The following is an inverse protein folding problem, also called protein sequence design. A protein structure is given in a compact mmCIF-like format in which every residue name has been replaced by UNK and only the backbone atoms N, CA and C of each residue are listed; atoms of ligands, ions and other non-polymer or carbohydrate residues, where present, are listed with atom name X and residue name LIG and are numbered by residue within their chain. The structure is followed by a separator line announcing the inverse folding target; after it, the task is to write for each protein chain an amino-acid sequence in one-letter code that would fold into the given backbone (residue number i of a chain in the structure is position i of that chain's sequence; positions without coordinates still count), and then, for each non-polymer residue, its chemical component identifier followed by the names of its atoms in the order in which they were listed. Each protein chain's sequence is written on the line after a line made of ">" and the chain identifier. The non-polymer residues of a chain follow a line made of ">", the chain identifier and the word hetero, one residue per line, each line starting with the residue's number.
data_IF_170550344734
#
_entry.id   IF_170550344734
#
_cell.length_a   1.000
_cell.length_b   1.000
_cell.length_c   1.000
_cell.angle_alpha   90.00
_cell.angle_beta   90.00
_cell.angle_gamma   90.00
#
_symmetry.space_group_name_H-M   'P 1'
#
loop_
_entity.id
_entity.type
_entity.pdbx_description
1 polymer ?
2 water ?
#
# COMPACT_ATOMS: atom_id res chain seq x y z
N UNK A 3 -5.15 -8.35 -3.60
CA UNK A 3 -5.14 -9.46 -4.55
C UNK A 3 -3.73 -9.71 -5.02
N UNK A 4 -3.10 -8.67 -5.54
CA UNK A 4 -1.66 -8.66 -5.70
C UNK A 4 -0.91 -8.33 -4.43
N UNK A 5 -1.62 -8.13 -3.31
CA UNK A 5 -1.04 -7.70 -2.06
C UNK A 5 -1.40 -6.29 -1.64
N UNK A 6 -2.21 -5.57 -2.42
CA UNK A 6 -2.52 -4.18 -2.10
C UNK A 6 -3.37 -4.07 -0.83
N UNK A 7 -4.38 -4.93 -0.68
CA UNK A 7 -5.23 -4.85 0.50
C UNK A 7 -4.45 -5.16 1.77
N UNK A 8 -3.61 -6.20 1.73
CA UNK A 8 -2.82 -6.55 2.91
C UNK A 8 -1.91 -5.40 3.32
N UNK A 9 -1.47 -4.60 2.36
CA UNK A 9 -0.62 -3.46 2.69
C UNK A 9 -1.43 -2.34 3.34
N UNK A 10 -2.66 -2.12 2.88
CA UNK A 10 -3.53 -1.14 3.52
C UNK A 10 -3.89 -1.59 4.93
N UNK A 11 -4.15 -2.88 5.11
CA UNK A 11 -4.47 -3.41 6.44
C UNK A 11 -3.33 -3.16 7.41
N UNK A 12 -2.10 -3.43 6.97
CA UNK A 12 -0.97 -3.30 7.88
C UNK A 12 -0.77 -1.85 8.29
N UNK A 13 -0.95 -0.92 7.34
CA UNK A 13 -0.84 0.50 7.67
C UNK A 13 -1.94 0.90 8.65
N UNK A 14 -3.17 0.46 8.37
CA UNK A 14 -4.30 0.81 9.23
C UNK A 14 -4.11 0.23 10.62
N UNK A 15 -3.71 -1.04 10.70
CA UNK A 15 -3.57 -1.66 12.01
C UNK A 15 -2.48 -0.98 12.82
N UNK A 16 -1.39 -0.58 12.16
CA UNK A 16 -0.32 0.13 12.86
C UNK A 16 -0.82 1.46 13.40
N UNK A 17 -1.66 2.15 12.64
CA UNK A 17 -2.18 3.44 13.08
C UNK A 17 -3.16 3.30 14.23
N UNK A 18 -3.94 2.22 14.25
CA UNK A 18 -4.94 2.06 15.30
C UNK A 18 -4.29 1.66 16.62
N UNK A 19 -3.33 0.73 16.59
CA UNK A 19 -2.68 0.33 17.83
C UNK A 19 -1.82 1.46 18.38
N UNK A 20 -1.33 2.34 17.52
CA UNK A 20 -0.43 3.41 17.94
C UNK A 20 -1.15 4.64 18.49
N UNK A 21 -2.48 4.66 18.48
CA UNK A 21 -3.24 5.70 19.14
C UNK A 21 -3.30 5.35 20.62
N UNK A 22 -4.08 6.10 21.42
CA UNK A 22 -4.50 5.57 22.72
C UNK A 22 -5.08 4.18 22.59
N UNK A 25 -9.51 5.62 18.11
CA UNK A 25 -9.63 6.46 16.92
C UNK A 25 -11.07 6.57 16.42
N UNK A 26 -11.48 7.77 16.05
CA UNK A 26 -12.66 7.88 15.20
C UNK A 26 -12.25 7.54 13.76
N UNK A 27 -13.26 7.26 12.93
CA UNK A 27 -13.00 7.07 11.50
C UNK A 27 -12.33 8.31 10.92
N UNK A 28 -12.81 9.49 11.31
CA UNK A 28 -12.22 10.74 10.85
C UNK A 28 -10.75 10.83 11.22
N UNK A 29 -10.42 10.56 12.49
CA UNK A 29 -9.03 10.68 12.92
C UNK A 29 -8.15 9.64 12.24
N UNK A 30 -8.66 8.41 12.08
CA UNK A 30 -7.91 7.39 11.34
C UNK A 30 -7.60 7.85 9.92
N UNK A 31 -8.56 8.50 9.26
CA UNK A 31 -8.34 8.96 7.90
C UNK A 31 -7.28 10.05 7.85
N UNK A 32 -7.28 10.96 8.82
CA UNK A 32 -6.23 11.98 8.86
C UNK A 32 -4.87 11.39 9.21
N UNK A 33 -4.82 10.42 10.13
CA UNK A 33 -3.55 9.77 10.43
C UNK A 33 -3.04 8.97 9.24
N UNK A 34 -3.95 8.34 8.49
CA UNK A 34 -3.55 7.61 7.29
C UNK A 34 -2.99 8.56 6.23
N UNK A 35 -3.70 9.67 6.00
CA UNK A 35 -3.22 10.72 5.10
C UNK A 35 -1.86 11.24 5.54
N UNK A 36 -1.68 11.47 6.84
CA UNK A 36 -0.42 12.00 7.35
C UNK A 36 0.71 10.98 7.24
N UNK A 37 0.39 9.69 7.27
CA UNK A 37 1.40 8.65 7.19
C UNK A 37 1.73 8.28 5.75
N UNK A 38 0.71 7.91 4.97
CA UNK A 38 0.91 7.41 3.62
C UNK A 38 0.96 8.50 2.56
N UNK A 39 0.55 9.73 2.88
CA UNK A 39 0.48 10.76 1.87
C UNK A 39 -0.65 10.61 0.88
N UNK A 40 -1.61 9.72 1.16
CA UNK A 40 -2.74 9.46 0.28
C UNK A 40 -3.98 9.19 1.12
N UNK A 41 -5.14 9.38 0.50
CA UNK A 41 -6.42 9.13 1.17
C UNK A 41 -6.60 7.63 1.40
N UNK A 42 -7.21 7.29 2.54
CA UNK A 42 -7.64 5.92 2.77
C UNK A 42 -8.43 5.43 1.55
N UNK A 43 -7.93 4.42 0.81
CA UNK A 43 -8.46 4.06 -0.51
C UNK A 43 -9.78 3.29 -0.50
N UNK A 44 -10.73 3.73 0.34
CA UNK A 44 -12.02 3.06 0.38
C UNK A 44 -12.77 3.21 -0.94
N UNK A 45 -12.63 4.36 -1.60
CA UNK A 45 -13.34 4.60 -2.84
C UNK A 45 -12.79 3.73 -3.97
N UNK A 46 -11.47 3.63 -4.08
CA UNK A 46 -10.88 2.78 -5.11
C UNK A 46 -11.23 1.32 -4.91
N UNK A 47 -11.43 0.90 -3.66
CA UNK A 47 -11.81 -0.47 -3.36
C UNK A 47 -13.30 -0.73 -3.52
N UNK A 48 -14.08 0.27 -3.95
CA UNK A 48 -15.48 0.08 -4.29
C UNK A 48 -16.49 0.51 -3.24
N UNK A 49 -16.05 0.97 -2.07
CA UNK A 49 -16.97 1.29 -0.98
C UNK A 49 -17.40 2.75 -1.01
N UNK A 50 -18.61 3.00 -0.50
CA UNK A 50 -19.20 4.33 -0.55
C UNK A 50 -18.65 5.28 0.51
N UNK A 51 -18.06 4.75 1.59
CA UNK A 51 -17.49 5.59 2.63
C UNK A 51 -16.44 4.78 3.39
N UNK A 52 -15.70 5.46 4.27
CA UNK A 52 -14.65 4.79 5.01
C UNK A 52 -15.21 3.70 5.92
N UNK A 53 -16.36 3.97 6.56
CA UNK A 53 -16.94 2.99 7.48
C UNK A 53 -17.20 1.66 6.79
N UNK A 54 -17.76 1.71 5.57
CA UNK A 54 -18.08 0.47 4.86
C UNK A 54 -16.82 -0.31 4.51
N UNK A 55 -15.76 0.39 4.11
CA UNK A 55 -14.49 -0.30 3.90
C UNK A 55 -13.98 -0.92 5.20
N UNK A 56 -13.95 -0.13 6.28
CA UNK A 56 -13.41 -0.63 7.54
C UNK A 56 -14.22 -1.80 8.09
N UNK A 57 -15.53 -1.79 7.87
CA UNK A 57 -16.35 -2.93 8.26
C UNK A 57 -16.08 -4.16 7.39
N UNK A 58 -15.45 -3.98 6.23
CA UNK A 58 -15.12 -5.09 5.35
C UNK A 58 -13.81 -5.79 5.70
N UNK A 59 -13.05 -5.27 6.66
CA UNK A 59 -11.81 -5.93 7.06
C UNK A 59 -11.85 -6.28 8.54
N UNK A 60 -12.75 -7.18 8.97
CA UNK A 60 -12.85 -7.51 10.40
C UNK A 60 -11.65 -8.28 10.95
N UNK A 61 -10.73 -8.73 10.10
CA UNK A 61 -9.50 -9.33 10.62
C UNK A 61 -8.54 -8.28 11.16
N UNK A 62 -8.82 -7.00 10.93
CA UNK A 62 -7.89 -5.92 11.26
C UNK A 62 -8.46 -4.92 12.25
N UNK A 63 -9.70 -4.47 12.05
CA UNK A 63 -10.32 -3.48 12.93
C UNK A 63 -11.76 -3.89 13.22
N UNK A 64 -12.34 -3.21 14.22
CA UNK A 64 -13.75 -3.31 14.56
C UNK A 64 -14.33 -1.90 14.60
N UNK A 65 -15.56 -1.75 14.13
CA UNK A 65 -16.23 -0.46 14.06
C UNK A 65 -17.36 -0.44 15.08
N UNK A 66 -17.36 0.58 15.94
CA UNK A 66 -18.42 0.78 16.92
C UNK A 66 -19.07 2.14 16.66
N UNK A 67 -20.33 2.13 16.25
CA UNK A 67 -21.01 3.33 15.82
C UNK A 67 -21.09 3.41 14.31
N UNK A 68 -21.56 4.56 13.84
CA UNK A 68 -21.72 4.79 12.41
C UNK A 68 -21.21 6.18 12.05
N UNK A 69 -20.74 6.33 10.82
CA UNK A 69 -20.29 7.61 10.33
C UNK A 69 -18.84 7.90 10.66
N UNK A 70 -18.44 9.14 10.34
CA UNK A 70 -17.05 9.55 10.56
C UNK A 70 -16.67 9.56 12.04
N UNK A 71 -17.64 9.65 12.95
CA UNK A 71 -17.34 9.63 14.37
C UNK A 71 -17.45 8.25 14.99
N UNK A 72 -17.65 7.21 14.19
CA UNK A 72 -17.60 5.85 14.71
C UNK A 72 -16.20 5.56 15.24
N UNK A 73 -16.14 4.69 16.25
CA UNK A 73 -14.90 4.39 16.95
C UNK A 73 -14.25 3.16 16.31
N UNK A 74 -12.96 3.26 16.01
CA UNK A 74 -12.20 2.17 15.40
C UNK A 74 -11.24 1.61 16.43
N UNK A 75 -11.28 0.29 16.63
CA UNK A 75 -10.36 -0.40 17.53
C UNK A 75 -9.68 -1.53 16.77
N UNK A 76 -8.53 -1.96 17.28
CA UNK A 76 -7.72 -2.97 16.61
C UNK A 76 -8.16 -4.38 16.98
N UNK A 77 -7.87 -5.32 16.08
CA UNK A 77 -8.16 -6.73 16.28
C UNK A 77 -6.86 -7.45 16.60
N UNK A 78 -6.86 -8.23 17.67
CA UNK A 78 -5.64 -8.91 18.11
C UNK A 78 -5.22 -9.97 17.10
N UNK A 79 -3.91 -10.19 17.02
CA UNK A 79 -3.38 -11.29 16.23
C UNK A 79 -3.46 -12.59 17.03
N UNK A 80 -3.41 -13.71 16.30
CA UNK A 80 -3.61 -15.05 16.84
C UNK A 80 -2.92 -15.30 18.19
N UNK B 4 6.21 -9.75 6.96
CA UNK B 4 5.08 -9.07 7.57
C UNK B 4 5.17 -7.56 7.54
N UNK B 5 6.39 -7.03 7.56
CA UNK B 5 6.58 -5.59 7.57
C UNK B 5 6.15 -4.94 6.27
N UNK B 6 6.18 -3.61 6.27
CA UNK B 6 5.70 -2.86 5.12
C UNK B 6 6.60 -3.07 3.91
N UNK B 7 7.92 -3.08 4.11
CA UNK B 7 8.85 -3.35 3.01
C UNK B 7 8.51 -4.67 2.32
N UNK B 8 8.35 -5.73 3.12
CA UNK B 8 7.98 -7.03 2.58
C UNK B 8 6.69 -6.96 1.78
N UNK B 9 5.70 -6.22 2.28
CA UNK B 9 4.42 -6.14 1.58
C UNK B 9 4.53 -5.32 0.31
N UNK B 10 5.35 -4.26 0.32
CA UNK B 10 5.56 -3.48 -0.89
C UNK B 10 6.27 -4.32 -1.95
N UNK B 11 7.22 -5.15 -1.52
CA UNK B 11 7.96 -5.98 -2.46
C UNK B 11 7.05 -6.99 -3.15
N UNK B 12 6.06 -7.52 -2.42
CA UNK B 12 5.12 -8.45 -3.03
C UNK B 12 4.20 -7.75 -4.03
N UNK B 13 3.79 -6.51 -3.74
CA UNK B 13 2.95 -5.79 -4.68
C UNK B 13 3.72 -5.50 -5.96
N UNK B 14 4.97 -5.04 -5.82
CA UNK B 14 5.81 -4.79 -6.99
C UNK B 14 5.97 -6.06 -7.81
N UNK B 15 6.23 -7.18 -7.14
CA UNK B 15 6.43 -8.44 -7.85
C UNK B 15 5.17 -8.86 -8.61
N UNK B 16 4.00 -8.72 -7.98
CA UNK B 16 2.75 -9.07 -8.65
C UNK B 16 2.54 -8.21 -9.90
N UNK B 17 2.87 -6.92 -9.81
CA UNK B 17 2.66 -6.04 -10.95
C UNK B 17 3.60 -6.37 -12.10
N UNK B 18 4.83 -6.78 -11.79
CA UNK B 18 5.78 -7.15 -12.84
C UNK B 18 5.36 -8.45 -13.51
N UNK B 19 4.96 -9.44 -12.71
CA UNK B 19 4.59 -10.73 -13.28
C UNK B 19 3.30 -10.63 -14.08
N UNK B 20 2.37 -9.77 -13.66
CA UNK B 20 1.09 -9.67 -14.35
C UNK B 20 1.17 -8.86 -15.63
N UNK B 21 2.28 -8.16 -15.88
CA UNK B 21 2.47 -7.47 -17.15
C UNK B 21 3.06 -8.44 -18.16
N UNK B 22 2.35 -8.75 -19.26
CA UNK B 22 2.92 -9.69 -20.24
C UNK B 22 4.25 -9.22 -20.81
N UNK B 23 4.33 -7.97 -21.23
CA UNK B 23 5.57 -7.44 -21.75
C UNK B 23 6.48 -6.94 -20.65
N UNK B 24 7.76 -6.82 -20.99
CA UNK B 24 8.74 -6.31 -20.04
C UNK B 24 8.43 -4.85 -19.73
N UNK B 25 8.58 -4.48 -18.46
CA UNK B 25 8.18 -3.16 -17.96
C UNK B 25 9.36 -2.20 -17.89
N UNK B 26 9.06 -0.92 -18.08
CA UNK B 26 9.97 0.16 -17.74
C UNK B 26 9.68 0.64 -16.32
N UNK B 27 10.60 1.43 -15.77
CA UNK B 27 10.36 2.04 -14.47
C UNK B 27 9.10 2.90 -14.52
N UNK B 28 8.94 3.70 -15.58
CA UNK B 28 7.82 4.62 -15.63
C UNK B 28 6.49 3.88 -15.76
N UNK B 29 6.47 2.75 -16.48
CA UNK B 29 5.23 1.98 -16.57
C UNK B 29 4.90 1.32 -15.23
N UNK B 30 5.89 0.70 -14.59
CA UNK B 30 5.66 0.12 -13.27
C UNK B 30 5.18 1.17 -12.28
N UNK B 31 5.77 2.37 -12.34
CA UNK B 31 5.35 3.48 -11.50
C UNK B 31 3.87 3.77 -11.69
N UNK B 32 3.44 3.86 -12.95
CA UNK B 32 2.04 4.14 -13.27
C UNK B 32 1.15 2.99 -12.84
N UNK B 33 1.62 1.75 -12.99
CA UNK B 33 0.84 0.59 -12.60
C UNK B 33 0.62 0.56 -11.10
N UNK B 34 1.67 0.86 -10.33
CA UNK B 34 1.55 0.86 -8.88
C UNK B 34 0.60 1.96 -8.41
N UNK B 35 0.72 3.15 -9.00
CA UNK B 35 -0.12 4.28 -8.60
C UNK B 35 -1.59 3.98 -8.83
N UNK B 36 -1.92 3.31 -9.94
CA UNK B 36 -3.31 2.97 -10.20
C UNK B 36 -3.77 1.80 -9.33
N UNK B 37 -2.95 0.75 -9.22
CA UNK B 37 -3.38 -0.44 -8.50
C UNK B 37 -3.46 -0.21 -7.00
N UNK B 38 -2.59 0.64 -6.45
CA UNK B 38 -2.60 0.91 -5.02
C UNK B 38 -3.30 2.22 -4.66
N UNK B 39 -3.52 3.11 -5.62
CA UNK B 39 -4.07 4.41 -5.31
C UNK B 39 -3.07 5.38 -4.72
N UNK B 40 -1.78 5.06 -4.78
CA UNK B 40 -0.75 5.88 -4.15
C UNK B 40 0.59 5.56 -4.80
N UNK B 41 1.47 6.55 -4.81
CA UNK B 41 2.77 6.42 -5.47
C UNK B 41 3.60 5.33 -4.81
N UNK B 42 4.36 4.59 -5.64
CA UNK B 42 5.36 3.64 -5.18
C UNK B 42 6.15 4.28 -4.04
N UNK B 43 6.12 3.69 -2.84
CA UNK B 43 6.60 4.38 -1.63
C UNK B 43 8.11 4.32 -1.41
N UNK B 44 8.88 4.63 -2.46
CA UNK B 44 10.34 4.60 -2.33
C UNK B 44 10.83 5.60 -1.29
N UNK B 45 10.17 6.76 -1.18
CA UNK B 45 10.64 7.77 -0.24
C UNK B 45 10.32 7.38 1.20
N UNK B 46 9.10 6.89 1.45
CA UNK B 46 8.76 6.39 2.77
C UNK B 46 9.71 5.28 3.21
N UNK B 47 10.19 4.47 2.26
CA UNK B 47 11.12 3.40 2.57
C UNK B 47 12.57 3.88 2.63
N UNK B 48 12.83 5.17 2.45
CA UNK B 48 14.13 5.76 2.70
C UNK B 48 14.99 6.08 1.49
N UNK B 49 14.48 5.92 0.26
CA UNK B 49 15.30 6.03 -0.94
C UNK B 49 15.03 7.34 -1.67
N UNK B 50 16.03 7.80 -2.43
CA UNK B 50 15.94 9.11 -3.06
C UNK B 50 15.09 9.11 -4.32
N UNK B 51 14.90 7.95 -4.95
CA UNK B 51 14.09 7.85 -6.16
C UNK B 51 13.64 6.40 -6.32
N UNK B 52 12.75 6.19 -7.30
CA UNK B 52 12.20 4.86 -7.53
C UNK B 52 13.29 3.86 -7.92
N UNK B 53 14.21 4.28 -8.80
CA UNK B 53 15.25 3.35 -9.26
C UNK B 53 16.13 2.88 -8.11
N UNK B 54 16.43 3.76 -7.16
CA UNK B 54 17.27 3.37 -6.04
C UNK B 54 16.60 2.29 -5.20
N UNK B 55 15.31 2.48 -4.89
CA UNK B 55 14.58 1.45 -4.16
C UNK B 55 14.56 0.14 -4.93
N UNK B 56 14.29 0.20 -6.24
CA UNK B 56 14.17 -1.02 -7.03
C UNK B 56 15.51 -1.75 -7.14
N UNK B 57 16.62 -1.01 -7.16
CA UNK B 57 17.94 -1.63 -7.14
C UNK B 57 18.29 -2.21 -5.78
N UNK B 58 17.56 -1.85 -4.73
CA UNK B 58 17.82 -2.36 -3.39
C UNK B 58 17.13 -3.69 -3.12
N UNK B 59 16.28 -4.16 -4.02
CA UNK B 59 15.57 -5.42 -3.80
C UNK B 59 15.87 -6.41 -4.92
N UNK B 60 17.12 -6.87 -5.07
CA UNK B 60 17.41 -7.85 -6.13
C UNK B 60 16.76 -9.20 -5.91
N UNK B 61 16.27 -9.50 -4.70
CA UNK B 61 15.53 -10.74 -4.48
C UNK B 61 14.14 -10.71 -5.10
N UNK B 62 13.73 -9.59 -5.68
CA UNK B 62 12.38 -9.41 -6.20
C UNK B 62 12.37 -8.99 -7.66
N UNK B 63 13.20 -8.02 -8.05
CA UNK B 63 13.24 -7.52 -9.41
C UNK B 63 14.69 -7.29 -9.82
N UNK B 64 14.88 -7.11 -11.12
CA UNK B 64 16.17 -6.77 -11.70
C UNK B 64 16.01 -5.49 -12.51
N UNK B 65 16.92 -4.54 -12.31
CA UNK B 65 16.90 -3.26 -13.01
C UNK B 65 18.01 -3.28 -14.05
N UNK B 66 17.66 -2.98 -15.30
CA UNK B 66 18.62 -2.91 -16.40
C UNK B 66 18.52 -1.54 -17.06
N UNK B 67 19.62 -0.79 -17.03
CA UNK B 67 19.61 0.58 -17.51
C UNK B 67 19.38 1.56 -16.37
N UNK B 68 19.21 2.82 -16.75
CA UNK B 68 19.01 3.90 -15.79
C UNK B 68 17.86 4.80 -16.23
N UNK B 69 17.20 5.41 -15.26
CA UNK B 69 16.17 6.39 -15.54
C UNK B 69 14.79 5.79 -15.70
N UNK B 70 13.88 6.64 -16.18
CA UNK B 70 12.48 6.24 -16.37
C UNK B 70 12.34 5.06 -17.32
N UNK B 71 13.22 4.94 -18.31
CA UNK B 71 13.10 3.90 -19.32
C UNK B 71 13.94 2.66 -19.00
N UNK B 72 14.48 2.56 -17.79
CA UNK B 72 15.15 1.34 -17.38
C UNK B 72 14.15 0.19 -17.31
N UNK B 73 14.63 -1.01 -17.67
CA UNK B 73 13.79 -2.20 -17.63
C UNK B 73 13.69 -2.74 -16.21
N UNK B 74 12.50 -3.24 -15.86
CA UNK B 74 12.26 -3.92 -14.59
C UNK B 74 11.73 -5.31 -14.91
N UNK B 75 12.46 -6.34 -14.50
CA UNK B 75 12.08 -7.72 -14.77
C UNK B 75 12.06 -8.51 -13.47
N UNK B 76 11.19 -9.52 -13.42
CA UNK B 76 11.05 -10.32 -12.22
C UNK B 76 12.29 -11.18 -12.00
N UNK B 77 12.62 -11.41 -10.73
CA UNK B 77 13.82 -12.16 -10.38
C UNK B 77 13.70 -13.59 -10.89
N UNK B 78 14.79 -14.10 -11.46
CA UNK B 78 14.82 -15.44 -12.05
C UNK B 78 14.36 -16.52 -11.07
#
# INVERSE_FOLDING_TARGET
>A
MDDGGELSLVKKVVHSLVVSSPGKLTVEQLMRDYRSAAGCTLPYSKLGFKDAESFLRSIPDTVTVTGHGQMAWITAVATA
>B
MDDGGELSLVKKVVHSLVVSSPGKLTVEQLMRDYRSAAGCTLPYSKLGFKDAESFLRSIPDTVTVTGHGQMAWITAVATA
#
